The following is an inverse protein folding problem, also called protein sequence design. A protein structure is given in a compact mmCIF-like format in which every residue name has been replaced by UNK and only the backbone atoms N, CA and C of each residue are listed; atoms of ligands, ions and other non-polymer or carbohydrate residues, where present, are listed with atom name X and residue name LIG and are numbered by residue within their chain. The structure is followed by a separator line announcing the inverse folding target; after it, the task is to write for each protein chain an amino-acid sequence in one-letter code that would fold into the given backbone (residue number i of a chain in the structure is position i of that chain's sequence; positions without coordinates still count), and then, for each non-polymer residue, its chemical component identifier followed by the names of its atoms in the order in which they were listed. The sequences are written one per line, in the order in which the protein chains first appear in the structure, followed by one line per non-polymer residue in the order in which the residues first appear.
data_IF_297929154431
#
_entry.id   IF_297929154431
#
_cell.length_a   1.000
_cell.length_b   1.000
_cell.length_c   1.000
_cell.angle_alpha   90.00
_cell.angle_beta   90.00
_cell.angle_gamma   90.00
#
_symmetry.space_group_name_H-M   'P 1'
#
loop_
_entity.id
_entity.type
_entity.pdbx_description
1 polymer ?
#
# COMPACT_ATOMS: atom_id res chain seq x y z
N UNK A 1 16.66 4.70 21.87
CA UNK A 1 15.83 4.57 20.46
C UNK A 1 16.21 2.66 20.94
N UNK A 2 15.10 1.86 20.75
CA UNK A 2 14.74 0.54 20.63
C UNK A 2 14.61 0.15 19.25
N UNK A 3 14.81 -1.39 19.25
CA UNK A 3 14.65 -2.03 18.06
C UNK A 3 13.17 -1.75 17.44
N UNK A 4 12.10 -2.53 18.73
CA UNK A 4 10.42 -2.18 17.92
C UNK A 4 10.37 -1.13 17.41
N UNK A 5 10.72 -0.03 17.84
CA UNK A 5 10.59 1.85 17.38
C UNK A 5 11.24 1.56 15.86
N UNK A 6 12.35 1.03 15.49
CA UNK A 6 12.86 1.26 14.35
C UNK A 6 12.00 0.48 13.44
N UNK A 7 11.90 -1.02 13.88
CA UNK A 7 11.03 -2.22 13.35
C UNK A 7 9.86 -1.61 12.32
N UNK A 8 9.23 -1.17 13.60
CA UNK A 8 7.58 -0.36 13.37
C UNK A 8 8.04 0.94 12.62
N UNK A 9 8.42 1.43 12.36
CA UNK A 9 9.20 2.82 11.56
C UNK A 9 9.53 2.39 10.53
N UNK A 10 10.26 0.81 9.83
CA UNK A 10 10.70 0.45 8.45
C UNK A 10 9.29 -0.22 8.16
N UNK A 11 8.56 -0.65 9.07
CA UNK A 11 7.10 -1.25 7.83
C UNK A 11 6.30 -0.90 7.68
N UNK A 12 6.13 0.54 8.47
CA UNK A 12 5.10 1.82 7.96
C UNK A 12 6.20 2.72 6.72
N UNK A 13 7.13 2.89 6.60
CA UNK A 13 8.09 3.34 5.78
C UNK A 13 7.55 2.18 4.32
N UNK A 14 7.65 1.33 4.29
CA UNK A 14 7.81 0.42 3.01
C UNK A 14 6.66 0.35 2.95
N UNK A 15 5.35 0.08 3.75
CA UNK A 15 4.17 -0.43 3.25
C UNK A 15 4.00 1.53 2.25
N UNK A 16 4.11 2.12 3.05
CA UNK A 16 3.37 3.64 2.27
C UNK A 16 4.66 3.95 0.78
N UNK A 17 6.08 3.69 0.91
CA UNK A 17 6.59 3.23 -0.15
C UNK A 17 5.89 2.33 -1.25
N UNK A 18 5.39 1.24 -1.14
CA UNK A 18 4.99 0.46 -1.87
C UNK A 18 3.67 0.63 -2.25
N UNK A 19 2.70 1.28 -1.19
CA UNK A 19 1.44 1.85 -2.05
C UNK A 19 1.68 3.18 -2.94
N UNK A 20 2.90 3.85 -2.64
CA UNK A 20 3.23 5.04 -3.75
C UNK A 20 3.24 4.33 -4.63
N UNK A 21 4.29 3.44 -5.37
CA UNK A 21 5.02 2.93 -6.49
C UNK A 21 3.65 2.15 -7.06
N UNK A 22 2.94 1.38 -6.56
CA UNK A 22 1.77 0.38 -6.90
C UNK A 22 0.46 1.28 -7.51
N UNK A 23 0.19 1.80 -6.90
CA UNK A 23 -0.87 2.79 -6.73
C UNK A 23 -0.31 3.94 -8.32
N UNK A 24 0.85 4.57 -8.44
CA UNK A 24 1.42 5.23 -9.64
C UNK A 24 1.32 4.27 -10.60
N UNK A 25 1.99 3.27 -10.81
CA UNK A 25 1.83 2.21 -11.63
C UNK A 25 0.30 1.78 -12.39
N UNK A 26 -0.38 1.49 -11.41
CA UNK A 26 -1.55 1.26 -11.64
C UNK A 26 -2.68 2.43 -12.49
N UNK A 27 -2.35 3.51 -12.19
CA UNK A 27 -2.81 4.89 -12.15
C UNK A 27 -2.69 5.04 -13.70
N UNK A 28 -1.16 5.19 -13.51
CA UNK A 28 -0.61 5.12 -14.73
C UNK A 28 -1.20 4.52 -16.23
N UNK A 29 -1.30 3.02 -16.00
CA UNK A 29 -1.76 1.97 -17.19
C UNK A 29 -3.43 2.06 -16.71
N UNK A 30 -4.35 3.13 -15.92
CA UNK A 30 -5.17 3.02 -16.36
C UNK A 30 -5.24 4.55 -17.29
N UNK A 31 -4.92 4.97 -17.10
CA UNK A 31 -4.92 6.33 -17.63
C UNK A 31 -4.75 6.03 -19.46
N UNK A 32 -3.76 5.30 -19.28
CA UNK A 32 -3.13 4.59 -20.99
C UNK A 32 -4.41 4.27 -21.47
N UNK A 33 -5.04 3.31 -20.94
CA UNK A 33 -6.05 2.52 -21.27
C UNK A 33 -7.05 3.44 -21.43
N UNK A 34 -7.58 4.18 -21.05
CA UNK A 34 -8.52 5.05 -21.50
C UNK A 34 -7.98 5.59 -22.93
N UNK A 35 -6.75 6.45 -22.47
CA UNK A 35 -6.21 7.10 -23.68
C UNK A 35 -6.48 5.79 -24.74
N UNK A 36 -6.12 4.74 -25.01
CA UNK A 36 -6.07 4.27 -26.01
C UNK A 36 -7.44 3.28 -26.45
N UNK A 37 -8.21 3.36 -25.63
CA UNK A 37 -9.36 2.77 -25.93
C UNK A 37 -10.47 3.14 -24.94
N UNK A 38 -11.10 5.15 -25.14
CA UNK A 38 -12.09 5.37 -24.43
C UNK A 38 -13.59 4.80 -23.79
N UNK A 39 -14.03 3.76 -25.46
CA UNK A 39 -15.23 3.60 -25.24
C UNK A 39 -15.01 2.03 -24.19
N UNK A 40 -13.36 1.99 -23.31
CA UNK A 40 -13.58 0.36 -22.64
C UNK A 40 -13.40 1.15 -21.08
N UNK A 41 -13.85 2.54 -20.91
CA UNK A 41 -13.87 3.34 -19.56
C UNK A 41 -14.59 2.65 -18.64
N UNK A 42 -15.59 2.25 -18.93
CA UNK A 42 -16.39 1.62 -17.46
C UNK A 42 -15.44 0.39 -16.86
N UNK A 43 -14.92 -0.41 -17.88
CA UNK A 43 -14.68 -1.71 -17.93
C UNK A 43 -13.00 -1.81 -17.05
N UNK A 44 -12.80 -0.06 -17.88
CA UNK A 44 -11.02 -0.22 -17.27
C UNK A 44 -11.34 0.06 -15.76
N UNK A 45 -12.56 1.31 -15.15
CA UNK A 45 -12.39 1.76 -13.95
C UNK A 45 -12.88 0.46 -13.21
N UNK A 46 -13.40 -0.21 -13.46
CA UNK A 46 -14.18 -1.82 -12.20
C UNK A 46 -12.55 -2.24 -12.03
N UNK A 47 -12.46 -2.69 -13.12
CA UNK A 47 -10.68 -3.75 -13.11
C UNK A 47 -10.00 -2.60 -12.38
N UNK A 48 -9.63 -1.83 -12.30
CA UNK A 48 -8.63 -0.87 -11.89
C UNK A 48 -8.78 -0.61 -10.35
N UNK A 49 -10.46 -0.74 -9.76
CA UNK A 49 -10.91 -0.57 -8.49
C UNK A 49 -10.69 -1.73 -7.49
N UNK A 50 -10.80 -3.12 -8.49
CA UNK A 50 -10.53 -4.03 -7.60
C UNK A 50 -8.99 -4.52 -7.52
N UNK A 51 -8.36 -4.04 -8.41
CA UNK A 51 -6.42 -3.75 -8.66
C UNK A 51 -5.95 -3.10 -7.33
N UNK A 52 -6.74 -2.10 -7.42
CA UNK A 52 -6.80 -0.97 -6.49
C UNK A 52 -6.93 -1.59 -4.65
N UNK A 53 -7.54 -2.23 -4.59
CA UNK A 53 -8.04 -3.16 -3.33
C UNK A 53 -6.81 -3.92 -3.63
N UNK A 54 -6.42 -4.79 -4.02
CA UNK A 54 -5.97 -5.51 -4.02
C UNK A 54 -3.89 -5.49 -3.51
N UNK A 55 -3.90 -4.04 -4.31
CA UNK A 55 -2.84 -3.51 -4.15
C UNK A 55 -2.80 -2.45 -2.50
N UNK A 56 -3.66 -1.99 -2.31
CA UNK A 56 -3.85 -1.68 -0.75
C UNK A 56 -3.72 -2.58 0.03
N UNK A 57 -4.36 -3.79 0.23
CA UNK A 57 -4.43 -4.63 1.02
C UNK A 57 -2.95 -5.19 1.92
N UNK A 58 -1.92 -5.12 1.09
CA UNK A 58 -0.36 -5.34 1.61
C UNK A 58 0.18 -4.38 1.96
N UNK A 59 -0.34 -3.02 1.95
CA UNK A 59 0.71 -1.72 2.46
C UNK A 59 0.12 -1.33 3.79
N UNK A 60 -1.48 -1.66 3.67
CA UNK A 60 -2.36 -1.24 4.98
C UNK A 60 -2.25 -2.23 5.89
N UNK A 61 -1.65 -3.61 5.72
CA UNK A 61 -1.28 -4.51 6.66
C UNK A 61 -0.35 -4.35 7.32
N UNK A 62 0.69 -4.01 6.47
CA UNK A 62 2.22 -3.97 6.84
C UNK A 62 2.06 -2.30 7.83
N UNK A 63 1.38 -0.91 7.41
CA UNK A 63 1.41 -0.45 8.32
C UNK A 63 0.63 -0.58 9.26
N UNK A 64 -0.29 -1.33 9.46
CA UNK A 64 -1.04 -1.91 10.97
C UNK A 64 -0.37 -2.43 11.68
N UNK A 65 0.28 -3.60 11.54
CA UNK A 65 1.62 -4.50 12.20
C UNK A 65 2.81 -3.39 12.23
N UNK A 66 3.10 -2.60 11.75
CA UNK A 66 4.00 -1.85 11.72
C UNK A 66 3.60 -0.73 13.28
N UNK A 67 2.61 -0.37 13.04
CA UNK A 67 2.26 0.42 14.31
C UNK A 67 1.95 -0.27 15.87
N UNK A 68 1.53 -1.88 15.57
CA UNK A 68 1.43 -2.60 16.48
C UNK A 68 3.03 -3.02 17.31
N UNK A 69 3.92 -3.10 16.23
CA UNK A 69 5.18 -3.33 16.79
C UNK A 69 5.68 -1.91 17.43
N UNK A 70 5.24 -0.39 16.65
CA UNK A 70 6.00 0.73 17.59
C UNK A 70 5.22 0.88 18.39
N UNK A 71 4.21 0.57 18.65
CA UNK A 71 3.89 0.88 20.51
C UNK A 71 3.78 -0.74 21.54
N UNK A 72 4.76 -0.94 20.50
CA UNK A 72 5.06 -2.25 21.58
C UNK A 72 4.03 -3.53 22.05
N UNK A 73 3.16 -3.63 21.26
CA UNK A 73 2.29 -4.57 21.50
C UNK A 73 2.10 -5.99 21.21
N UNK A 74 2.90 -5.87 19.75
CA UNK A 74 3.56 -6.93 19.33
C UNK A 74 5.32 -7.21 19.05
N UNK A 75 6.07 -8.24 19.23
CA UNK A 75 7.68 -7.58 18.69
C UNK A 75 8.48 -7.05 20.32
N UNK A 76 7.37 -6.81 21.10
CA UNK A 76 8.21 -7.15 22.39
C UNK A 76 8.47 -5.66 22.64
N UNK A 77 9.86 -5.43 22.84
CA UNK A 77 10.37 -4.63 23.26
C UNK A 77 10.41 -2.71 23.15
N UNK A 78 9.90 -1.94 24.22
CA UNK A 78 9.48 -0.68 23.90
C UNK A 78 10.46 -0.02 24.93
N UNK A 79 11.23 -0.50 25.96
CA UNK A 79 11.86 0.07 27.06
C UNK A 79 12.69 0.52 26.18
#
# INVERSE_FOLDING_TARGET
MNLAILAGGIMIAFGALAAGIGNGVLFSRYLEGIARQPEARGTLFGQSMVALGLVEALPIISIAFGLLVLFGVIGGETK
#
